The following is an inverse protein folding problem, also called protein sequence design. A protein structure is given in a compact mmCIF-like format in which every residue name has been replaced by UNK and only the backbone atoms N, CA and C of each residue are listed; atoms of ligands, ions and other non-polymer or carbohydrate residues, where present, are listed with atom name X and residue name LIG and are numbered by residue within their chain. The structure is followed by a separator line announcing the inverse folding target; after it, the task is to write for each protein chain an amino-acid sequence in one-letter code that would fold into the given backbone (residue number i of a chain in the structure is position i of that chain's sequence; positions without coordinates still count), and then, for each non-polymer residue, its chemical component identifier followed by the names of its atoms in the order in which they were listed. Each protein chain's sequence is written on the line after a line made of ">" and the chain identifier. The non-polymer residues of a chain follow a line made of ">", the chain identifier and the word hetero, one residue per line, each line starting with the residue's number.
data_IF_946249608528
#
_entry.id   IF_946249608528
#
_cell.length_a   1.000
_cell.length_b   1.000
_cell.length_c   1.000
_cell.angle_alpha   90.00
_cell.angle_beta   90.00
_cell.angle_gamma   90.00
#
_symmetry.space_group_name_H-M   'P 1'
#
loop_
_entity.id
_entity.type
_entity.pdbx_description
1 polymer ?
#
# COMPACT_ATOMS: atom_id res chain seq x y z
N UNK A 1 8.04 -20.69 19.24
CA UNK A 1 8.88 -19.78 19.29
C UNK A 1 8.42 -18.22 19.45
N UNK A 2 8.78 -17.80 20.16
CA UNK A 2 8.27 -16.53 21.14
C UNK A 2 8.08 -15.49 19.89
N UNK A 3 7.53 -14.73 19.88
CA UNK A 3 7.58 -12.68 19.07
C UNK A 3 8.80 -12.35 19.11
N UNK A 4 9.01 -12.58 20.76
CA UNK A 4 10.46 -11.90 21.02
C UNK A 4 11.65 -12.06 20.15
N UNK A 5 11.93 -13.73 19.52
CA UNK A 5 12.66 -14.15 18.80
C UNK A 5 12.89 -13.85 17.86
N UNK A 6 11.69 -13.28 17.03
CA UNK A 6 11.65 -12.65 15.47
C UNK A 6 12.32 -11.47 15.83
N UNK A 7 11.71 -10.40 17.02
CA UNK A 7 11.89 -9.40 17.24
C UNK A 7 13.69 -9.02 17.18
N UNK A 8 14.37 -9.81 17.81
CA UNK A 8 15.86 -9.44 17.87
C UNK A 8 16.52 -9.23 16.68
N UNK A 9 15.95 -10.11 15.29
CA UNK A 9 16.49 -10.07 13.94
C UNK A 9 15.63 -9.41 12.90
N UNK A 10 14.88 -8.51 13.63
CA UNK A 10 14.79 -7.31 12.27
C UNK A 10 14.29 -6.08 12.59
N UNK A 11 15.45 -5.31 12.05
CA UNK A 11 16.26 -3.76 12.78
C UNK A 11 15.64 -3.13 12.35
N UNK A 12 13.80 -2.91 12.62
CA UNK A 12 12.93 -1.91 12.51
C UNK A 12 12.86 -1.11 12.97
N UNK A 13 12.79 -0.04 12.24
CA UNK A 13 11.80 1.62 13.31
C UNK A 13 10.73 1.28 14.09
N UNK A 14 10.69 2.00 15.13
CA UNK A 14 9.95 2.45 16.27
C UNK A 14 8.77 1.74 15.70
N UNK A 15 8.17 3.09 14.06
CA UNK A 15 7.07 3.03 13.53
C UNK A 15 6.37 1.44 12.57
N UNK A 16 7.70 1.34 12.62
CA UNK A 16 8.09 -0.13 11.11
C UNK A 16 7.24 -1.26 12.11
N UNK A 17 7.87 -1.10 13.62
CA UNK A 17 7.10 -1.97 14.26
C UNK A 17 5.93 -2.12 15.24
N UNK A 18 5.54 -0.98 15.30
CA UNK A 18 3.75 -0.68 15.59
C UNK A 18 2.96 -1.27 14.36
N UNK A 19 3.29 -0.81 13.11
CA UNK A 19 3.00 -1.38 12.15
C UNK A 19 2.68 -2.53 11.62
N UNK A 20 3.80 -3.45 12.16
CA UNK A 20 4.17 -5.09 12.45
C UNK A 20 3.32 -5.48 13.21
N UNK A 21 3.22 -5.23 14.35
CA UNK A 21 2.77 -5.96 15.08
C UNK A 21 1.18 -5.36 15.11
N UNK A 22 0.26 -4.02 14.94
CA UNK A 22 -0.87 -4.45 14.63
C UNK A 22 -1.12 -5.11 13.44
N UNK A 23 -1.04 -4.89 12.41
CA UNK A 23 -0.73 -6.11 11.33
C UNK A 23 -0.72 -7.41 11.57
N UNK A 24 0.02 -8.11 12.87
CA UNK A 24 0.23 -9.36 13.13
C UNK A 24 -1.20 -9.77 14.29
N UNK A 25 -1.80 -8.95 14.84
CA UNK A 25 -2.38 -8.87 15.48
C UNK A 25 -3.91 -9.52 15.30
N UNK A 26 -4.48 -8.14 13.72
CA UNK A 26 -5.47 -8.81 13.03
C UNK A 26 -5.54 -9.51 12.35
N UNK A 27 -3.96 -10.28 11.78
CA UNK A 27 -3.71 -11.34 10.93
C UNK A 27 -4.04 -12.52 12.03
N UNK A 28 -3.88 -12.75 13.05
CA UNK A 28 -4.34 -13.81 14.11
C UNK A 28 -5.61 -14.14 14.13
N UNK A 29 -6.40 -12.77 14.31
CA UNK A 29 -8.03 -12.80 14.57
C UNK A 29 -8.40 -12.88 13.31
N UNK A 30 -8.05 -12.67 12.36
CA UNK A 30 -8.78 -13.28 10.78
C UNK A 30 -8.47 -15.01 10.13
N UNK A 31 -7.17 -15.12 10.59
CA UNK A 31 -7.23 -16.46 10.50
C UNK A 31 -7.85 -17.30 11.63
N UNK A 32 -7.93 -16.81 12.68
CA UNK A 32 -8.94 -17.57 13.58
C UNK A 32 -9.66 -18.00 13.60
N UNK A 33 -10.81 -16.30 12.77
CA UNK A 33 -12.36 -16.47 12.81
C UNK A 33 -12.58 -17.03 11.16
N UNK A 34 -11.90 -17.42 10.13
CA UNK A 34 -11.71 -17.70 9.39
C UNK A 34 -11.77 -19.49 9.38
N UNK A 35 -10.47 -19.62 10.19
CA UNK A 35 -10.78 -21.31 10.24
C UNK A 35 -12.00 -22.10 11.18
N UNK A 36 -12.35 -21.31 12.17
CA UNK A 36 -13.87 -21.35 13.10
C UNK A 36 -14.97 -21.42 12.13
N UNK A 37 -15.22 -20.21 10.92
CA UNK A 37 -16.09 -19.84 9.77
C UNK A 37 -16.38 -20.84 9.25
N UNK A 38 -15.11 -21.60 8.43
CA UNK A 38 -15.07 -22.86 7.72
C UNK A 38 -15.66 -23.72 8.66
N UNK A 39 -14.50 -23.97 9.87
CA UNK A 39 -15.00 -25.45 10.86
C UNK A 39 -16.75 -25.59 11.17
N UNK A 40 -17.17 -24.09 10.80
CA UNK A 40 -18.95 -23.88 11.25
C UNK A 40 -19.77 -24.27 10.23
N UNK A 41 -18.89 -23.65 8.70
CA UNK A 41 -19.76 -24.18 7.52
C UNK A 41 -20.00 -25.21 7.26
N UNK A 42 -18.97 -26.11 7.20
CA UNK A 42 -18.44 -27.50 7.04
C UNK A 42 -19.10 -28.55 7.82
N UNK A 43 -19.54 -28.32 9.63
CA UNK A 43 -20.57 -28.72 10.12
C UNK A 43 -21.77 -28.53 9.73
N UNK A 44 -22.16 -27.56 9.31
CA UNK A 44 -23.62 -27.03 9.33
C UNK A 44 -24.78 -27.89 8.45
N UNK A 45 -24.24 -28.74 7.04
CA UNK A 45 -24.14 -29.58 6.51
C UNK A 45 -23.68 -31.44 6.02
N UNK A 46 -24.40 -32.22 6.72
CA UNK A 46 -23.76 -33.13 6.50
C UNK A 46 -23.04 -33.65 4.79
N UNK A 47 -22.67 -32.94 4.05
CA UNK A 47 -21.87 -33.36 2.38
C UNK A 47 -21.15 -31.95 2.45
N UNK A 48 -20.01 -31.81 2.02
CA UNK A 48 -18.90 -30.86 1.71
C UNK A 48 -19.05 -30.16 -0.10
N UNK A 49 -20.33 -29.87 0.16
CA UNK A 49 -20.85 -29.19 -1.03
C UNK A 49 -21.09 -27.55 -0.84
N UNK A 50 -20.61 -26.93 -1.53
CA UNK A 50 -20.48 -25.96 -1.29
C UNK A 50 -21.54 -24.64 -1.93
N UNK A 51 -22.20 -25.74 -2.83
CA UNK A 51 -23.86 -25.21 -3.73
C UNK A 51 -24.43 -25.59 -2.32
N UNK A 52 -24.68 -26.65 -1.84
CA UNK A 52 -25.81 -27.26 -0.65
C UNK A 52 -25.87 -25.99 0.05
N UNK A 53 -24.44 -25.47 0.73
CA UNK A 53 -24.19 -24.46 1.86
C UNK A 53 -24.90 -23.00 1.43
N UNK A 54 -25.10 -22.83 -0.23
CA UNK A 54 -25.55 -21.69 -0.78
C UNK A 54 -26.93 -21.45 -0.28
N UNK A 55 -27.38 -23.03 -0.32
CA UNK A 55 -28.82 -22.91 -0.40
C UNK A 55 -29.66 -22.55 0.73
N UNK A 56 -28.81 -23.34 1.78
CA UNK A 56 -28.96 -23.25 3.05
C UNK A 56 -28.77 -21.67 3.84
N UNK A 57 -28.38 -20.62 3.14
CA UNK A 57 -28.02 -19.79 3.73
C UNK A 57 -29.80 -18.79 4.06
N UNK A 58 -30.75 -19.53 3.16
CA UNK A 58 -32.34 -19.16 3.16
C UNK A 58 -33.21 -19.82 3.32
N UNK A 59 -32.95 -21.34 3.20
CA UNK A 59 -33.63 -22.25 3.31
C UNK A 59 -34.51 -22.52 5.01
N UNK A 60 -35.59 -22.55 5.45
CA UNK A 60 -35.65 -23.09 6.44
C UNK A 60 -36.45 -21.33 7.59
N UNK A 61 -35.57 -20.66 6.65
CA UNK A 61 -35.84 -19.31 7.44
C UNK A 61 -37.46 -19.03 8.23
N UNK A 62 -37.80 -18.67 9.34
CA UNK A 62 -36.66 -18.20 10.17
C UNK A 62 -36.60 -19.65 11.46
N UNK A 63 -37.74 -20.92 11.11
CA UNK A 63 -37.65 -21.58 12.17
C UNK A 63 -36.25 -22.28 12.46
N UNK A 64 -35.54 -22.49 11.35
CA UNK A 64 -34.50 -23.19 11.69
C UNK A 64 -33.38 -22.46 11.39
N UNK A 65 -33.73 -21.08 11.30
CA UNK A 65 -32.45 -20.25 11.66
C UNK A 65 -31.92 -19.62 13.44
N UNK A 66 -33.17 -19.90 13.66
CA UNK A 66 -33.90 -19.51 15.25
C UNK A 66 -33.00 -20.28 16.56
N UNK A 67 -32.74 -22.08 15.93
CA UNK A 67 -31.98 -22.83 17.23
C UNK A 67 -30.38 -22.56 16.75
N UNK A 68 -29.61 -21.50 17.04
CA UNK A 68 -28.04 -21.72 16.85
C UNK A 68 -27.43 -22.19 17.83
N UNK A 69 -26.50 -23.43 16.75
CA UNK A 69 -25.67 -24.21 17.65
C UNK A 69 -24.58 -23.43 18.60
N UNK A 70 -24.42 -23.78 19.75
CA UNK A 70 -23.12 -23.09 20.76
C UNK A 70 -21.84 -22.73 20.00
N UNK A 71 -21.58 -23.21 19.55
CA UNK A 71 -20.35 -22.80 18.76
C UNK A 71 -20.36 -21.60 17.49
N UNK A 72 -21.43 -21.84 17.12
CA UNK A 72 -22.17 -20.62 16.11
C UNK A 72 -22.32 -19.15 17.16
N UNK A 73 -23.20 -19.48 18.06
CA UNK A 73 -23.35 -18.15 19.34
C UNK A 73 -21.71 -17.82 19.93
N UNK A 74 -20.68 -18.45 20.07
CA UNK A 74 -19.48 -17.79 20.79
C UNK A 74 -18.80 -17.15 19.47
N UNK A 75 -18.85 -17.70 18.41
CA UNK A 75 -18.25 -17.54 17.01
C UNK A 75 -18.68 -15.92 17.01
N UNK A 76 -19.90 -15.41 16.91
CA UNK A 76 -20.72 -13.81 17.17
C UNK A 76 -19.98 -13.26 18.31
N UNK A 77 -20.13 -13.41 19.73
CA UNK A 77 -20.01 -13.05 20.55
C UNK A 77 -18.37 -12.85 20.44
N UNK A 78 -17.50 -13.53 20.47
CA UNK A 78 -15.53 -13.35 20.26
C UNK A 78 -15.97 -12.38 18.73
N UNK A 79 -16.68 -12.15 17.55
CA UNK A 79 -16.56 -10.92 16.96
C UNK A 79 -16.60 -9.83 17.54
N UNK A 80 -18.20 -9.72 18.14
CA UNK A 80 -18.15 -8.52 18.77
C UNK A 80 -17.54 -8.17 19.87
N UNK A 81 -17.47 -8.91 20.73
CA UNK A 81 -16.09 -8.35 21.98
C UNK A 81 -14.64 -8.37 20.98
N UNK A 82 -14.33 -8.59 20.04
CA UNK A 82 -12.96 -8.08 19.21
C UNK A 82 -13.49 -6.81 18.77
N UNK A 83 -14.51 -6.37 17.69
CA UNK A 83 -14.42 -4.88 17.17
C UNK A 83 -14.90 -4.05 18.70
N UNK A 84 -15.30 -4.46 19.58
CA UNK A 84 -15.46 -3.70 20.98
C UNK A 84 -14.21 -3.19 21.42
N UNK A 85 -13.32 -4.09 22.03
CA UNK A 85 -11.86 -4.16 22.33
C UNK A 85 -10.87 -3.44 21.43
N UNK A 86 -11.35 -2.98 20.41
CA UNK A 86 -10.75 -2.01 19.23
C UNK A 86 -10.65 -0.23 19.74
N UNK A 87 -11.79 -0.21 20.76
CA UNK A 87 -11.94 1.08 21.09
C UNK A 87 -11.51 1.61 22.44
N UNK A 88 -11.48 0.85 23.53
CA UNK A 88 -10.66 1.08 24.35
C UNK A 88 -8.95 0.65 23.69
N UNK A 89 -8.41 0.14 22.82
CA UNK A 89 -7.24 -0.01 22.41
C UNK A 89 -7.06 1.42 21.82
N UNK A 90 -7.40 2.01 21.26
CA UNK A 90 -7.15 3.05 20.98
C UNK A 90 -6.38 3.84 21.32
N UNK A 91 -7.18 3.93 22.51
CA UNK A 91 -7.05 5.05 24.11
C UNK A 91 -5.51 4.72 24.52
N UNK A 92 -5.89 3.67 24.71
CA UNK A 92 -4.43 2.56 25.38
C UNK A 92 -3.12 2.62 24.50
N UNK A 93 -3.21 2.64 23.45
CA UNK A 93 -2.62 2.75 22.51
C UNK A 93 -1.76 4.19 21.91
N UNK A 94 -2.43 4.84 22.56
CA UNK A 94 -2.16 6.73 22.59
C UNK A 94 -2.16 6.70 20.65
N UNK A 95 -3.44 6.29 20.13
CA UNK A 95 -3.64 6.75 18.70
C UNK A 95 -3.38 7.50 18.43
N UNK A 96 -2.69 8.00 17.24
CA UNK A 96 -2.74 9.29 16.67
C UNK A 96 -3.93 9.82 15.87
N UNK A 97 -4.18 10.78 16.03
CA UNK A 97 -5.35 11.59 15.59
C UNK A 97 -5.56 11.51 14.36
N UNK A 98 -4.81 11.60 13.29
CA UNK A 98 -5.17 11.25 11.81
C UNK A 98 -5.57 9.60 12.01
N UNK A 99 -5.02 8.61 12.77
CA UNK A 99 -5.62 6.95 12.62
C UNK A 99 -6.79 6.88 12.95
N UNK A 100 -6.93 7.88 13.79
CA UNK A 100 -8.82 7.43 14.92
C UNK A 100 -9.81 7.04 14.00
N UNK A 101 -9.90 8.27 13.13
CA UNK A 101 -11.68 8.04 12.49
C UNK A 101 -11.32 6.72 11.92
N UNK A 102 -10.48 6.61 10.77
CA UNK A 102 -10.52 4.96 9.86
C UNK A 102 -10.81 4.09 10.75
N UNK A 103 -10.01 4.21 11.82
CA UNK A 103 -10.08 2.72 12.95
C UNK A 103 -11.37 2.79 13.57
N UNK A 104 -12.17 4.00 13.79
CA UNK A 104 -13.66 3.85 14.83
C UNK A 104 -14.08 3.19 13.32
N UNK A 105 -14.13 4.04 12.22
CA UNK A 105 -15.13 3.34 11.37
C UNK A 105 -15.16 2.00 11.09
N UNK A 106 -13.43 1.69 10.80
CA UNK A 106 -13.48 0.19 10.11
C UNK A 106 -14.18 -0.86 11.34
N UNK A 107 -14.36 -0.76 12.84
CA UNK A 107 -14.55 -1.39 14.45
C UNK A 107 -16.32 -0.90 14.18
N UNK A 108 -17.01 0.07 13.86
CA UNK A 108 -18.18 0.60 13.79
C UNK A 108 -18.67 -0.51 12.99
N UNK A 109 -17.76 -0.30 11.33
CA UNK A 109 -18.88 -1.07 10.23
C UNK A 109 -19.22 -2.78 10.52
N UNK A 110 -18.12 -3.30 11.32
CA UNK A 110 -18.04 -4.89 11.77
C UNK A 110 -19.29 -5.27 12.67
N UNK A 111 -19.61 -4.22 13.83
CA UNK A 111 -20.06 -4.16 14.58
C UNK A 111 -21.29 -4.27 14.14
N UNK A 112 -22.29 -3.31 13.25
CA UNK A 112 -23.01 -2.69 13.07
C UNK A 112 -23.49 -4.26 12.22
N UNK A 113 -22.69 -4.68 11.03
CA UNK A 113 -23.21 -6.17 10.41
C UNK A 113 -22.92 -6.86 11.86
N UNK A 114 -22.24 -7.14 12.54
CA UNK A 114 -22.49 -8.40 13.08
C UNK A 114 -23.61 -8.62 14.20
N UNK A 115 -23.63 -7.45 14.68
CA UNK A 115 -25.25 -7.03 15.51
C UNK A 115 -26.20 -7.04 14.84
N UNK A 116 -26.51 -6.83 13.49
CA UNK A 116 -27.67 -6.58 12.49
C UNK A 116 -27.95 -7.90 12.25
N UNK A 117 -26.77 -8.59 11.72
CA UNK A 117 -27.02 -10.28 11.33
C UNK A 117 -27.44 -11.13 12.25
N UNK A 118 -26.84 -11.17 13.55
CA UNK A 118 -27.71 -11.87 14.66
C UNK A 118 -29.00 -11.19 15.56
N UNK A 119 -29.14 -9.76 14.81
CA UNK A 119 -30.45 -9.69 15.41
C UNK A 119 -31.44 -10.05 14.71
N UNK A 120 -31.74 -9.86 13.08
CA UNK A 120 -32.26 -10.40 12.14
C UNK A 120 -31.97 -11.94 11.69
N UNK A 121 -31.51 -12.58 12.42
CA UNK A 121 -31.10 -13.78 12.48
C UNK A 121 -30.77 -14.76 10.80
N UNK A 122 -30.02 -13.84 10.45
CA UNK A 122 -29.08 -13.93 9.43
C UNK A 122 -27.76 -14.42 9.62
N UNK A 123 -27.30 -15.20 10.01
CA UNK A 123 -26.36 -15.82 10.80
C UNK A 123 -25.09 -16.35 9.70
N UNK A 124 -26.29 -17.43 8.89
CA UNK A 124 -25.79 -18.00 8.33
C UNK A 124 -24.51 -17.44 6.89
N UNK A 125 -25.49 -16.76 6.52
CA UNK A 125 -25.33 -15.48 5.49
C UNK A 125 -23.96 -14.90 5.86
N UNK A 126 -24.15 -14.28 7.43
CA UNK A 126 -22.89 -13.09 7.77
C UNK A 126 -21.57 -13.93 8.20
N UNK A 127 -21.69 -15.39 8.62
CA UNK A 127 -20.54 -16.52 8.59
C UNK A 127 -19.57 -16.34 7.47
N UNK A 128 -20.39 -16.67 6.24
CA UNK A 128 -20.48 -17.00 4.82
C UNK A 128 -19.37 -15.66 4.49
N UNK A 129 -20.01 -14.15 4.64
CA UNK A 129 -19.75 -12.76 4.03
C UNK A 129 -18.04 -12.58 5.27
N UNK A 130 -18.19 -13.11 6.31
CA UNK A 130 -17.22 -12.63 7.23
C UNK A 130 -16.11 -13.62 6.79
N UNK A 131 -16.15 -14.83 6.77
CA UNK A 131 -15.11 -15.95 6.07
C UNK A 131 -14.38 -15.76 4.95
N UNK A 132 -15.41 -14.97 3.97
CA UNK A 132 -14.65 -14.47 2.57
C UNK A 132 -14.07 -13.12 2.64
N UNK A 133 -14.53 -12.17 3.48
CA UNK A 133 -14.20 -10.95 3.59
C UNK A 133 -12.48 -10.65 4.41
N UNK A 134 -13.23 -11.76 5.80
CA UNK A 134 -11.53 -11.58 6.51
C UNK A 134 -10.50 -13.15 6.05
N UNK A 135 -10.99 -13.72 5.26
CA UNK A 135 -9.93 -14.61 4.22
C UNK A 135 -9.24 -13.10 3.30
N UNK A 136 -9.69 -12.60 2.92
CA UNK A 136 -8.71 -11.47 1.74
C UNK A 136 -8.23 -10.93 2.75
N UNK A 137 -8.57 -10.08 3.68
CA UNK A 137 -7.87 -9.67 4.86
C UNK A 137 -6.33 -9.66 5.25
N UNK A 138 -7.06 -11.20 5.89
CA UNK A 138 -5.44 -11.98 6.15
C UNK A 138 -4.81 -12.02 5.14
N UNK A 139 -4.67 -12.06 4.14
CA UNK A 139 -3.92 -12.25 3.10
C UNK A 139 -3.39 -10.66 2.91
N UNK A 140 -4.08 -10.01 3.09
CA UNK A 140 -3.35 -8.20 2.86
C UNK A 140 -2.51 -8.30 3.75
N UNK A 141 -2.63 -8.87 5.01
CA UNK A 141 -2.12 -8.71 6.60
C UNK A 141 -0.79 -9.52 6.16
N UNK A 142 -1.07 -10.44 5.55
CA UNK A 142 0.49 -11.52 5.22
C UNK A 142 1.30 -10.35 4.35
N UNK A 143 0.99 -10.09 3.50
CA UNK A 143 1.34 -9.55 2.69
C UNK A 143 2.45 -8.20 3.39
N UNK A 144 1.37 -7.99 3.86
CA UNK A 144 2.12 -6.59 4.66
C UNK A 144 3.60 -6.66 5.37
N UNK A 145 3.42 -7.96 6.59
CA UNK A 145 4.01 -8.86 7.19
C UNK A 145 5.37 -8.96 6.56
N UNK A 146 5.26 -9.99 5.82
CA UNK A 146 6.56 -9.98 5.02
C UNK A 146 7.09 -8.95 4.12
N UNK A 147 6.57 -8.28 3.47
CA UNK A 147 6.97 -6.92 3.35
C UNK A 147 7.80 -5.50 4.72
N UNK A 148 7.45 -6.07 5.75
CA UNK A 148 7.98 -5.14 7.09
C UNK A 148 9.04 -6.37 7.46
N UNK A 149 9.35 -7.03 6.51
CA UNK A 149 10.25 -8.54 7.20
C UNK A 149 11.62 -8.38 6.51
N UNK A 150 11.54 -7.44 5.66
CA UNK A 150 12.45 -7.54 4.22
C UNK A 150 12.15 -8.46 2.96
N UNK A 151 11.18 -9.21 3.34
CA UNK A 151 10.92 -10.31 2.23
C UNK A 151 10.17 -9.70 0.69
N UNK A 152 10.48 -8.10 0.24
CA UNK A 152 10.04 -7.46 -0.63
C UNK A 152 9.26 -8.65 -1.69
N UNK A 153 10.18 -9.06 -2.39
CA UNK A 153 10.00 -10.02 -3.66
C UNK A 153 8.66 -11.22 -3.24
N UNK A 154 8.50 -11.69 -2.53
CA UNK A 154 7.68 -12.46 -1.39
C UNK A 154 6.25 -11.41 -0.89
N UNK A 155 6.40 -10.30 -0.60
CA UNK A 155 5.42 -9.39 -0.36
C UNK A 155 5.05 -8.75 -1.75
N UNK A 156 5.28 -8.81 -2.76
CA UNK A 156 5.22 -8.06 -4.25
C UNK A 156 4.03 -9.15 -4.62
N UNK A 157 4.66 -10.59 -4.81
CA UNK A 157 3.61 -11.66 -5.22
C UNK A 157 2.18 -11.89 -4.42
N UNK A 158 2.84 -12.07 -2.94
CA UNK A 158 1.45 -11.50 -2.42
C UNK A 158 0.41 -10.80 -2.15
N UNK A 159 1.05 -9.16 -2.69
CA UNK A 159 0.15 -8.28 -2.87
C UNK A 159 -0.61 -8.48 -4.21
N UNK A 160 0.00 -8.99 -5.42
CA UNK A 160 -0.56 -9.09 -6.79
C UNK A 160 -1.55 -10.47 -6.67
N UNK A 161 -1.53 -11.31 -5.76
CA UNK A 161 -2.86 -12.54 -5.45
C UNK A 161 -3.82 -11.61 -4.35
N UNK A 162 -3.08 -11.12 -3.74
CA UNK A 162 -4.20 -10.26 -2.82
C UNK A 162 -5.57 -8.80 -3.60
N UNK A 163 -4.65 -8.75 -4.63
CA UNK A 163 -5.51 -7.61 -5.35
C UNK A 163 -6.31 -8.73 -6.20
N UNK A 164 -6.24 -9.37 -6.59
CA UNK A 164 -7.39 -10.86 -7.32
C UNK A 164 -8.26 -11.50 -6.69
N UNK A 165 -8.07 -11.78 -5.31
CA UNK A 165 -8.67 -12.04 -4.49
C UNK A 165 -9.57 -11.24 -3.74
N UNK A 166 -8.93 -10.20 -3.56
CA UNK A 166 -9.94 -8.79 -2.85
C UNK A 166 -11.36 -8.57 -3.91
N UNK A 167 -11.01 -8.68 -5.41
CA UNK A 167 -11.98 -7.68 -6.02
C UNK A 167 -12.80 -9.08 -6.26
N UNK A 168 -12.26 -10.57 -6.68
CA UNK A 168 -13.25 -11.92 -6.91
C UNK A 168 -13.99 -11.98 -5.35
N UNK A 169 -13.64 -11.34 -4.00
CA UNK A 169 -14.31 -11.80 -2.76
C UNK A 169 -15.78 -10.49 -2.96
N UNK A 170 -15.32 -9.56 -3.55
CA UNK A 170 -16.06 -8.30 -3.50
C UNK A 170 -17.14 -8.99 -3.99
N UNK A 171 -17.28 -9.17 -5.63
CA UNK A 171 -18.10 -9.96 -6.70
C UNK A 171 -19.01 -11.16 -6.00
N UNK A 172 -18.17 -12.17 -5.13
CA UNK A 172 -18.68 -13.08 -4.88
C UNK A 172 -20.03 -12.76 -3.78
N UNK A 173 -19.28 -11.44 -2.56
CA UNK A 173 -19.87 -10.69 -1.43
C UNK A 173 -21.19 -10.57 -2.54
N UNK A 174 -21.72 -9.44 -3.24
CA UNK A 174 -23.06 -9.25 -4.15
C UNK A 174 -23.65 -9.99 -4.61
N UNK A 175 -23.16 -11.31 -5.37
CA UNK A 175 -24.06 -12.37 -5.62
C UNK A 175 -24.46 -12.93 -4.48
N UNK A 176 -23.78 -13.36 -3.57
CA UNK A 176 -24.91 -13.95 -2.50
C UNK A 176 -25.48 -13.25 -1.90
N UNK A 177 -25.15 -12.01 -1.78
CA UNK A 177 -26.25 -10.94 -0.99
C UNK A 177 -27.11 -11.29 -1.94
N UNK A 178 -26.95 -10.78 -3.34
CA UNK A 178 -28.35 -10.92 -4.28
C UNK A 178 -28.96 -11.47 -4.22
N UNK A 179 -28.58 -13.02 -4.27
CA UNK A 179 -28.90 -14.62 -4.05
C UNK A 179 -30.07 -14.74 -3.03
N UNK A 180 -29.04 -14.09 -1.75
CA UNK A 180 -29.91 -14.32 -0.27
C UNK A 180 -31.38 -13.74 -0.35
N UNK A 181 -31.35 -12.11 -0.39
CA UNK A 181 -32.07 -11.37 -0.39
C UNK A 181 -33.16 -10.63 -1.29
N UNK A 182 -32.66 -11.29 -2.54
CA UNK A 182 -33.61 -10.91 -3.85
C UNK A 182 -34.04 -12.09 -4.02
N UNK A 183 -33.68 -13.41 -4.48
CA UNK A 183 -34.67 -14.51 -4.55
C UNK A 183 -34.89 -15.46 -3.43
N UNK A 184 -33.67 -15.78 -2.84
CA UNK A 184 -33.90 -16.49 -1.81
C UNK A 184 -34.79 -16.21 -0.52
N UNK A 185 -34.30 -15.25 0.16
CA UNK A 185 -35.80 -15.16 1.02
C UNK A 185 -37.06 -14.87 1.21
N UNK A 186 -37.37 -14.25 -0.26
CA UNK A 186 -38.67 -13.96 -0.96
C UNK A 186 -39.76 -15.69 -1.33
N UNK A 187 -38.57 -16.85 -1.47
CA UNK A 187 -38.98 -17.79 -1.28
C UNK A 187 -39.40 -18.42 -0.33
N UNK A 188 -38.86 -18.46 0.77
CA UNK A 188 -38.88 -18.78 2.23
C UNK A 188 -39.88 -18.02 2.78
N UNK A 189 -41.45 -18.12 3.11
CA UNK A 189 -42.18 -17.52 4.42
C UNK A 189 -42.95 -16.72 4.13
N UNK A 190 -44.06 -16.13 4.42
CA UNK A 190 -45.38 -15.21 4.97
C UNK A 190 -44.48 -13.86 4.49
N UNK A 191 -44.88 -12.91 4.12
CA UNK A 191 -43.89 -11.18 4.33
C UNK A 191 -44.86 -10.88 5.19
N UNK A 192 -44.01 -11.34 6.49
CA UNK A 192 -44.92 -10.46 7.27
C UNK A 192 -43.96 -10.10 8.26
N UNK A 193 -44.16 -8.71 8.95
CA UNK A 193 -43.16 -8.64 9.86
C UNK A 193 -43.42 -9.44 11.60
N UNK A 194 -43.29 -10.06 12.20
CA UNK A 194 -42.99 -10.67 13.18
C UNK A 194 -42.76 -10.70 14.20
N UNK A 195 -42.11 -10.03 15.52
CA UNK A 195 -41.12 -10.05 16.02
C UNK A 195 -41.58 -11.08 17.21
N UNK A 196 -42.50 -11.97 17.64
CA UNK A 196 -42.57 -13.32 18.52
C UNK A 196 -41.78 -14.48 18.02
N UNK A 197 -42.22 -14.17 16.85
CA UNK A 197 -41.86 -15.32 15.91
C UNK A 197 -40.15 -15.31 15.49
N UNK A 198 -39.70 -14.02 15.69
CA UNK A 198 -38.38 -13.58 15.03
C UNK A 198 -38.33 -13.71 13.46
N UNK A 199 -39.44 -13.64 12.80
CA UNK A 199 -39.24 -13.51 11.72
C UNK A 199 -39.53 -12.01 10.87
N UNK A 200 -38.18 -11.52 10.38
CA UNK A 200 -37.54 -10.17 9.55
C UNK A 200 -37.99 -10.34 8.18
N UNK A 201 -38.85 -11.73 7.76
CA UNK A 201 -38.39 -11.95 6.23
C UNK A 201 -39.54 -10.60 5.61
N UNK A 202 -39.35 -9.46 5.36
CA UNK A 202 -40.57 -8.42 4.88
C UNK A 202 -39.55 -7.89 3.64
N UNK A 203 -39.90 -7.56 2.95
CA UNK A 203 -39.68 -6.81 1.37
C UNK A 203 -38.92 -5.71 1.85
N UNK A 204 -39.13 -4.73 2.91
CA UNK A 204 -38.15 -3.55 3.19
C UNK A 204 -36.90 -3.62 3.93
N UNK A 205 -37.04 -5.07 4.69
CA UNK A 205 -35.73 -5.24 5.57
C UNK A 205 -35.10 -6.21 4.32
N UNK A 206 -35.17 -6.88 3.64
CA UNK A 206 -34.54 -7.41 2.76
C UNK A 206 -33.88 -6.24 1.60
N UNK A 207 -34.33 -5.40 1.26
CA UNK A 207 -33.58 -4.26 0.41
C UNK A 207 -32.93 -3.22 1.07
N UNK A 208 -33.48 -3.34 2.17
CA UNK A 208 -32.42 -2.45 2.84
C UNK A 208 -31.24 -3.22 3.47
N UNK A 209 -31.55 -4.48 3.61
CA UNK A 209 -29.75 -5.71 4.03
C UNK A 209 -29.22 -5.47 2.27
N UNK A 210 -29.54 -5.68 1.62
CA UNK A 210 -29.31 -5.72 0.32
C UNK A 210 -28.05 -4.52 -0.25
N UNK A 211 -29.20 -3.06 0.23
CA UNK A 211 -28.71 -1.76 -0.46
C UNK A 211 -27.34 -1.69 0.53
N UNK A 212 -27.46 -1.88 2.18
CA UNK A 212 -26.45 -1.90 2.81
C UNK A 212 -25.10 -3.05 2.63
N UNK A 213 -25.33 -3.97 2.06
CA UNK A 213 -24.11 -4.72 1.90
C UNK A 213 -23.27 -4.14 0.51
N UNK A 214 -24.26 -3.58 -0.74
CA UNK A 214 -24.05 -2.89 -1.63
C UNK A 214 -23.04 -1.86 -1.57
N UNK A 215 -23.36 -0.93 -0.87
CA UNK A 215 -23.04 0.44 -0.15
C UNK A 215 -21.39 -0.18 0.26
N UNK A 216 -21.37 -0.86 1.38
CA UNK A 216 -20.26 -1.36 1.97
C UNK A 216 -19.62 -1.61 0.69
N UNK A 217 -19.56 -2.79 0.06
CA UNK A 217 -18.63 -3.24 -1.35
C UNK A 217 -18.38 -2.20 -2.00
N UNK A 218 -19.47 -1.25 -2.49
CA UNK A 218 -18.53 0.25 -3.10
C UNK A 218 -17.48 0.73 -2.30
N UNK A 219 -17.96 0.86 -0.73
CA UNK A 219 -16.85 1.51 -0.35
C UNK A 219 -15.41 1.07 -0.08
N UNK A 220 -15.60 -0.12 0.08
CA UNK A 220 -14.58 -1.12 0.23
C UNK A 220 -13.98 -0.72 -1.38
N UNK A 221 -14.44 -0.92 -2.55
CA UNK A 221 -13.91 -0.64 -4.28
C UNK A 221 -13.58 0.81 -4.08
N UNK A 222 -14.01 1.36 -3.71
CA UNK A 222 -13.44 3.08 -3.86
C UNK A 222 -12.27 3.13 -2.79
N UNK A 223 -12.35 2.83 -1.68
CA UNK A 223 -11.17 2.70 -0.70
C UNK A 223 -9.76 2.01 -1.50
N UNK A 224 -9.99 0.65 -2.01
CA UNK A 224 -8.91 0.13 -2.70
C UNK A 224 -8.69 0.74 -4.47
N UNK A 225 -9.58 1.34 -4.99
CA UNK A 225 -9.08 2.09 -6.21
C UNK A 225 -8.45 3.77 -5.56
N UNK A 226 -9.05 4.41 -4.75
CA UNK A 226 -7.91 5.74 -4.63
C UNK A 226 -6.99 5.03 -3.71
N UNK A 227 -6.43 3.84 -3.12
CA UNK A 227 -5.35 3.63 -2.83
C UNK A 227 -4.60 3.26 -3.75
N UNK A 228 -4.62 2.43 -4.83
CA UNK A 228 -3.98 2.36 -6.32
C UNK A 228 -3.71 3.38 -7.17
N UNK A 229 -4.52 4.67 -7.05
CA UNK A 229 -4.50 5.95 -7.75
C UNK A 229 -3.50 6.30 -7.41
N UNK A 230 -3.36 6.74 -6.17
CA UNK A 230 -2.14 7.19 -5.20
C UNK A 230 -1.06 7.10 -5.48
N UNK A 231 -1.02 5.37 -5.23
CA UNK A 231 0.50 4.49 -5.67
C UNK A 231 0.76 4.80 -7.21
N UNK A 232 -0.53 4.86 -8.00
CA UNK A 232 0.20 5.32 -9.38
C UNK A 232 0.55 6.57 -9.38
N UNK A 233 0.02 7.22 -9.11
CA UNK A 233 0.40 8.80 -8.99
C UNK A 233 1.63 9.16 -8.25
N UNK A 234 2.11 8.75 -7.36
CA UNK A 234 3.12 8.48 -6.97
C UNK A 234 4.19 7.89 -7.36
N UNK A 235 4.03 6.80 -8.34
CA UNK A 235 5.88 6.22 -8.84
C UNK A 235 5.45 7.08 -10.30
N UNK A 236 4.94 7.38 -10.79
CA UNK A 236 4.26 8.66 -12.15
C UNK A 236 5.54 9.67 -11.75
N UNK A 237 5.20 10.40 -10.62
CA UNK A 237 6.29 11.33 -10.37
C UNK A 237 7.48 11.30 -9.80
N UNK A 238 7.77 10.00 -8.99
CA UNK A 238 9.00 9.72 -9.00
C UNK A 238 9.80 9.72 -10.40
N UNK A 239 8.82 8.94 -11.56
CA UNK A 239 9.74 8.32 -12.86
C UNK A 239 10.11 9.62 -12.98
N UNK A 240 8.90 11.06 -13.33
CA UNK A 240 9.11 12.30 -14.04
C UNK A 240 10.61 12.68 -13.18
N UNK A 241 10.62 13.29 -12.20
CA UNK A 241 11.62 13.17 -11.31
C UNK A 241 12.88 12.86 -11.64
N UNK A 242 13.42 11.35 -11.66
CA UNK A 242 14.08 10.68 -12.28
C UNK A 242 14.59 11.09 -13.61
N UNK A 243 13.68 10.98 -14.75
CA UNK A 243 14.15 11.76 -16.21
C UNK A 243 14.36 13.12 -15.91
N UNK A 244 14.00 13.90 -15.01
CA UNK A 244 14.21 14.93 -14.95
C UNK A 244 16.12 15.44 -14.64
N UNK A 245 16.07 14.63 -13.53
CA UNK A 245 17.40 14.58 -12.67
C UNK A 245 18.68 13.57 -13.93
N UNK A 246 17.51 12.89 -14.35
CA UNK A 246 18.89 12.35 -15.43
C UNK A 246 19.12 13.18 -16.98
N UNK A 247 18.06 14.34 -17.43
CA UNK A 247 18.46 15.36 -18.49
C UNK A 247 19.16 16.37 -18.02
N UNK A 248 19.35 16.66 -16.66
CA UNK A 248 19.61 17.60 -16.18
C UNK A 248 21.82 17.27 -15.84
N UNK A 249 21.69 16.46 -15.81
CA UNK A 249 23.03 15.84 -15.51
C UNK A 249 23.69 15.40 -16.60
N UNK A 250 22.72 14.95 -17.77
CA UNK A 250 23.06 14.44 -19.20
C UNK A 250 23.68 16.09 -19.68
N UNK A 251 23.07 17.02 -19.30
CA UNK A 251 23.09 18.50 -20.12
C UNK A 251 24.54 19.03 -19.34
N UNK A 252 24.57 18.59 -18.27
CA UNK A 252 25.96 19.32 -17.56
C UNK A 252 27.32 18.65 -17.74
N UNK A 253 26.90 17.25 -17.94
CA UNK A 253 27.84 16.55 -18.97
C UNK A 253 28.20 17.15 -20.06
N UNK A 254 27.39 17.42 -20.65
CA UNK A 254 27.48 18.44 -22.61
C UNK A 254 28.65 19.39 -22.08
N UNK A 255 28.07 20.71 -21.18
CA UNK A 255 28.79 21.41 -21.22
C UNK A 255 30.49 21.30 -20.85
N UNK A 256 30.36 20.13 -19.52
CA UNK A 256 31.87 19.98 -19.28
C UNK A 256 32.53 19.26 -20.33
N UNK A 257 32.07 18.69 -21.17
CA UNK A 257 32.79 18.21 -22.63
C UNK A 257 32.86 18.76 -23.63
N UNK A 258 32.13 19.94 -23.81
CA UNK A 258 32.13 21.10 -24.75
C UNK A 258 33.41 22.14 -24.53
N UNK A 259 33.31 23.15 -22.77
CA UNK A 259 34.52 23.50 -21.96
C UNK A 259 35.65 22.95 -22.33
N UNK A 260 35.83 21.50 -21.71
CA UNK A 260 37.11 20.69 -22.11
C UNK A 260 37.96 20.88 -23.54
N UNK A 261 36.86 20.43 -24.76
CA UNK A 261 37.05 20.62 -25.76
C UNK A 261 37.42 22.24 -26.35
N UNK A 262 36.88 23.43 -26.08
CA UNK A 262 37.50 24.67 -26.06
C UNK A 262 38.73 24.57 -25.30
N UNK A 263 39.11 23.66 -24.22
CA UNK A 263 40.26 24.38 -23.84
C UNK A 263 41.36 23.73 -24.11
N UNK A 264 41.09 22.55 -25.05
CA UNK A 264 42.05 21.75 -25.64
C UNK A 264 42.55 22.46 -26.78
N UNK A 265 41.67 22.75 -27.60
CA UNK A 265 42.21 23.30 -29.40
C UNK A 265 42.31 24.79 -28.57
N UNK A 266 42.19 25.44 -27.64
CA UNK A 266 43.15 26.58 -27.31
C UNK A 266 44.39 26.42 -26.78
N UNK A 267 44.73 25.57 -26.60
CA UNK A 267 46.58 24.87 -26.50
C UNK A 267 47.20 24.29 -27.47
N UNK A 268 46.31 23.56 -28.66
CA UNK A 268 46.65 23.26 -29.31
C UNK A 268 46.80 24.37 -30.22
N UNK A 269 46.03 25.33 -30.60
CA UNK A 269 46.56 26.58 -31.28
C UNK A 269 47.83 27.74 -30.46
N UNK A 270 47.77 27.48 -29.44
CA UNK A 270 48.94 28.39 -28.69
C UNK A 270 50.39 27.73 -28.61
N UNK A 271 50.12 26.08 -29.09
CA UNK A 271 51.43 25.29 -29.39
C UNK A 271 51.95 25.48 -30.64
N UNK A 272 50.76 25.81 -31.93
CA UNK A 272 51.64 25.69 -33.44
C UNK A 272 51.57 27.21 -33.22
N UNK A 273 51.28 28.23 -32.43
CA UNK A 273 51.67 29.67 -32.91
C UNK A 273 53.29 29.66 -32.11
N UNK A 274 53.21 28.78 -30.98
CA UNK A 274 55.00 28.63 -30.82
C UNK A 274 55.47 27.75 -32.07
N UNK A 275 55.46 26.81 -32.13
CA UNK A 275 55.81 26.58 -33.50
C UNK A 275 56.41 27.43 -34.65
N UNK A 276 55.07 27.75 -35.29
CA UNK A 276 55.68 28.98 -36.08
C UNK A 276 56.29 30.23 -35.75
N UNK A 277 56.80 30.48 -34.26
CA UNK A 277 57.95 31.37 -33.98
C UNK A 277 59.18 30.95 -33.90
N UNK A 278 59.23 29.79 -34.23
CA UNK A 278 61.19 29.12 -34.23
C UNK A 278 61.13 28.84 -35.78
N UNK A 279 60.05 28.68 -36.64
CA UNK A 279 60.20 28.04 -37.76
C UNK A 279 60.72 29.46 -38.38
N UNK A 280 60.35 31.26 -38.26
CA UNK A 280 60.60 32.46 -38.52
C UNK A 280 61.66 32.43 -37.90
N UNK A 281 62.91 31.81 -37.45
CA UNK A 281 63.93 32.12 -36.65
C UNK A 281 65.42 31.31 -37.46
N UNK A 282 64.26 30.19 -37.81
CA UNK A 282 65.26 29.42 -38.46
C UNK A 282 65.53 29.28 -39.84
N UNK A 283 64.72 30.76 -40.60
CA UNK A 283 64.85 31.31 -41.74
C UNK A 283 65.51 32.44 -42.03
N UNK A 284 66.88 32.73 -41.44
CA UNK A 284 67.17 33.92 -41.08
C UNK A 284 68.31 33.63 -41.33
N UNK A 285 69.43 33.96 -42.44
CA UNK A 285 70.59 33.96 -42.58
C UNK A 285 71.22 34.69 -41.49
N UNK A 286 72.76 33.39 -41.15
CA UNK A 286 73.48 33.94 -40.19
C UNK A 286 74.43 34.83 -39.73
N UNK A 287 73.74 36.05 -40.26
CA UNK A 287 74.57 37.46 -40.09
C UNK A 287 73.23 37.88 -39.48
N UNK A 288 72.05 38.19 -39.02
CA UNK A 288 70.60 38.69 -38.79
C UNK A 288 70.25 37.66 -36.78
N UNK A 289 71.38 36.81 -36.80
CA UNK A 289 70.76 36.18 -35.74
C UNK A 289 71.42 36.90 -34.48
N UNK A 290 72.98 37.42 -34.80
CA UNK A 290 73.70 38.27 -33.72
C UNK A 290 73.54 39.71 -33.51
N UNK A 291 72.58 40.18 -34.47
CA UNK A 291 71.94 41.23 -33.96
C UNK A 291 71.16 41.62 -33.39
N UNK A 292 69.88 40.84 -33.25
CA UNK A 292 69.17 40.70 -32.13
C UNK A 292 69.51 40.08 -30.64
N UNK A 293 70.42 39.16 -30.62
CA UNK A 293 71.22 39.14 -29.32
C UNK A 293 71.79 39.81 -28.41
N UNK A 294 72.11 41.00 -28.84
CA UNK A 294 73.20 41.82 -28.36
C UNK A 294 71.70 42.95 -28.07
N UNK A 295 70.65 43.39 -28.51
CA UNK A 295 69.63 44.36 -28.31
C UNK A 295 68.81 43.87 -27.33
N UNK A 296 68.97 42.40 -27.13
CA UNK A 296 67.90 41.93 -25.44
C UNK A 296 69.04 41.98 -24.06
N UNK A 297 70.27 41.98 -24.81
CA UNK A 297 71.37 42.37 -23.40
C UNK A 297 71.21 43.70 -23.03
N UNK A 298 70.74 44.57 -22.97
CA UNK A 298 70.51 45.68 -22.53
C UNK A 298 68.61 46.13 -22.18
N UNK A 299 68.61 46.07 -21.23
CA UNK A 299 67.14 46.09 -20.32
C UNK A 299 67.91 46.25 -18.81
N UNK A 300 67.75 47.49 -17.97
CA UNK A 300 68.08 46.75 -16.85
C UNK A 300 66.84 46.30 -16.25
N UNK A 301 67.30 45.13 -14.93
CA UNK A 301 65.90 45.11 -14.12
C UNK A 301 66.38 46.45 -13.10
N UNK A 302 64.33 46.67 -12.91
CA UNK A 302 64.26 47.68 -11.21
C UNK A 302 63.06 46.93 -11.14
N UNK A 303 63.28 46.63 -9.76
CA UNK A 303 62.44 45.94 -8.80
C UNK A 303 62.00 46.85 -7.21
N UNK A 304 60.90 46.98 -7.23
CA UNK A 304 60.61 47.97 -6.25
C UNK A 304 58.99 48.23 -6.11
N UNK A 305 58.27 47.54 -5.35
CA UNK A 305 57.70 48.42 -3.93
C UNK A 305 56.66 49.18 -4.50
N UNK A 306 54.85 48.86 -4.23
CA UNK A 306 54.01 49.73 -3.49
C UNK A 306 53.41 48.54 -2.98
N UNK A 307 53.14 48.88 -1.70
CA UNK A 307 52.48 48.07 -1.04
C UNK A 307 51.12 49.35 -0.57
N UNK A 308 49.98 49.31 -0.11
CA UNK A 308 48.98 49.64 0.80
C UNK A 308 48.42 51.43 0.17
N UNK A 309 47.61 51.42 -0.70
CA UNK A 309 46.62 52.48 -0.07
C UNK A 309 45.30 52.57 -0.83
N UNK A 310 44.31 51.55 -0.25
CA UNK A 310 42.91 51.81 -0.67
C UNK A 310 41.91 51.32 0.30
N UNK A 311 41.73 52.82 1.86
CA UNK A 311 40.11 52.07 2.55
C UNK A 311 39.73 53.89 2.12
N UNK A 312 38.57 53.29 1.94
CA UNK A 312 37.08 54.18 2.03
C UNK A 312 36.35 53.69 2.05
#
# INVERSE_FOLDING_TARGET
>A
MTALKVNRKLHLSKVSHRRFNESGQLLAFYLTSVGWGVHLILKTETLPNITAYITSLWEGYPTEHIPMTLPTKFFFIIQIAYWIHCFPELYLTKAKREEIPQKVTYATLYLVVCIAAYVLVLTRLAIALLVLHYGSEAIFHTARMLHFADRTKIASRVFKVWNVVFLAVRLVTIVLAFLTFWHGLPLTGTDTLDVASRNFNTQIVRINCLISVCLIQVWLLWTFTTFHLRRLKEKGSDVLLKSSQSKSEASKRRKDAAEKRRRAAKKEDAAKKASSVDDDVSDLTEVDQNTRSTTLRQRPTTRASVAAAARS
#
